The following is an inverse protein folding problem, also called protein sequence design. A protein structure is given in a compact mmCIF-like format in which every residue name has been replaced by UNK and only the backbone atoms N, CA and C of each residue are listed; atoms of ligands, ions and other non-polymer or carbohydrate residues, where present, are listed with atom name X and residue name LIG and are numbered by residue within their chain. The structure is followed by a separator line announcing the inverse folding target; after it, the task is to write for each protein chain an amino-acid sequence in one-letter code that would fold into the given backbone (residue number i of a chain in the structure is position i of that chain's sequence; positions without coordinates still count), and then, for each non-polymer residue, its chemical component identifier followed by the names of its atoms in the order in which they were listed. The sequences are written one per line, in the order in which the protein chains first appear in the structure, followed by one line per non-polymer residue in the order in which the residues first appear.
data_IF_903240008477
#
_entry.id   IF_903240008477
#
_cell.length_a   1.000
_cell.length_b   1.000
_cell.length_c   1.000
_cell.angle_alpha   90.00
_cell.angle_beta   90.00
_cell.angle_gamma   90.00
#
_symmetry.space_group_name_H-M   'P 1'
#
loop_
_entity.id
_entity.type
_entity.pdbx_description
1 polymer ?
#
# COMPACT_ATOMS: atom_id res chain seq x y z
N UNK A 1 -9.10 33.51 -21.63
CA UNK A 1 -9.72 32.73 -22.89
C UNK A 1 -10.02 31.64 -22.07
N UNK A 2 -11.01 30.85 -21.52
CA UNK A 2 -11.68 29.68 -21.61
C UNK A 2 -11.18 28.70 -22.56
N UNK A 3 -10.71 27.27 -22.21
CA UNK A 3 -10.01 26.74 -23.33
C UNK A 3 -11.42 25.74 -23.62
N UNK A 4 -11.78 25.39 -24.81
CA UNK A 4 -12.80 24.40 -24.75
C UNK A 4 -12.30 23.08 -25.29
N UNK A 5 -10.99 22.71 -25.05
CA UNK A 5 -10.55 21.87 -24.93
C UNK A 5 -10.81 20.64 -23.83
N UNK A 6 -11.29 19.12 -23.62
CA UNK A 6 -11.55 18.48 -22.60
C UNK A 6 -10.05 18.10 -21.95
N UNK A 7 -9.65 18.56 -20.46
CA UNK A 7 -8.13 18.09 -20.37
C UNK A 7 -8.36 16.67 -20.10
N UNK A 8 -6.90 15.85 -20.61
CA UNK A 8 -7.28 14.68 -20.73
C UNK A 8 -7.48 14.32 -18.82
N UNK A 9 -8.45 13.45 -18.66
CA UNK A 9 -8.36 12.88 -17.77
C UNK A 9 -7.18 11.53 -17.25
N UNK A 10 -6.61 12.17 -16.54
CA UNK A 10 -5.10 11.29 -16.38
C UNK A 10 -5.72 10.25 -15.01
N UNK A 11 -7.15 9.73 -14.96
CA UNK A 11 -7.52 8.61 -13.73
C UNK A 11 -7.54 9.09 -12.32
N UNK A 12 -6.46 9.98 -12.05
CA UNK A 12 -6.79 11.38 -10.62
C UNK A 12 -7.23 12.42 -11.01
N UNK A 13 -8.13 13.34 -10.17
CA UNK A 13 -8.32 14.43 -9.96
C UNK A 13 -7.24 15.55 -9.21
N UNK A 14 -6.86 16.40 -10.70
CA UNK A 14 -6.07 17.43 -10.36
C UNK A 14 -6.22 18.27 -9.28
N UNK A 15 -7.76 18.66 -8.53
CA UNK A 15 -7.85 19.26 -7.03
C UNK A 15 -7.18 17.75 -6.07
N UNK A 16 -7.07 16.74 -6.44
CA UNK A 16 -6.60 16.51 -5.27
C UNK A 16 -4.94 16.20 -5.70
N UNK A 17 -4.32 16.15 -6.70
CA UNK A 17 -3.12 15.52 -7.11
C UNK A 17 -2.66 16.67 -8.50
N UNK A 18 -2.19 17.90 -7.99
CA UNK A 18 -2.31 19.26 -8.51
C UNK A 18 -1.33 18.54 -9.90
N UNK A 19 -0.11 18.07 -9.90
CA UNK A 19 0.52 17.04 -10.63
C UNK A 19 0.62 15.41 -11.37
N UNK A 20 -1.05 15.62 -11.47
CA UNK A 20 -1.44 14.40 -12.06
C UNK A 20 -0.93 14.28 -13.40
N UNK A 21 -0.87 15.35 -14.19
CA UNK A 21 -0.28 15.56 -15.51
C UNK A 21 1.79 15.27 -15.59
N UNK A 22 1.94 14.94 -14.71
CA UNK A 22 3.81 15.67 -14.43
C UNK A 22 4.14 13.84 -14.31
N UNK A 23 3.23 12.64 -14.38
CA UNK A 23 4.27 11.58 -14.39
C UNK A 23 3.27 10.47 -13.31
N UNK A 24 3.21 9.74 -12.63
CA UNK A 24 2.76 8.70 -11.92
C UNK A 24 2.29 8.85 -10.76
N UNK A 25 0.96 9.31 -11.01
CA UNK A 25 0.01 9.78 -9.83
C UNK A 25 -0.91 8.97 -8.93
N UNK A 26 -1.00 7.54 -9.92
CA UNK A 26 -1.93 6.38 -9.31
C UNK A 26 -1.46 4.89 -9.22
N UNK A 27 -1.59 4.50 -7.98
CA UNK A 27 -1.52 3.28 -7.61
C UNK A 27 -2.61 2.42 -7.43
N UNK A 28 -2.51 1.62 -8.02
CA UNK A 28 -3.92 0.20 -7.41
C UNK A 28 -3.55 -0.38 -6.56
N UNK A 29 -5.15 -0.31 -5.30
CA UNK A 29 -5.18 -0.84 -4.44
C UNK A 29 -4.66 -2.35 -4.20
N UNK A 30 -5.24 -2.74 -5.36
CA UNK A 30 -4.93 -3.97 -5.21
C UNK A 30 -3.26 -4.65 -5.67
N UNK A 31 -2.40 -3.57 -6.14
CA UNK A 31 -1.31 -3.63 -6.03
C UNK A 31 -0.66 -3.67 -4.66
N UNK A 32 -0.96 -2.84 -4.35
CA UNK A 32 -1.14 -2.36 -2.42
C UNK A 32 -1.15 -4.08 -1.63
N UNK A 33 -2.38 -4.16 -1.81
CA UNK A 33 -2.86 -5.65 -1.05
C UNK A 33 -1.79 -6.94 -1.51
N UNK A 34 -1.28 -6.90 -3.20
CA UNK A 34 0.22 -7.79 -3.44
C UNK A 34 1.39 -7.71 -2.87
N UNK A 35 1.97 -6.44 -2.76
CA UNK A 35 3.55 -6.03 -2.34
C UNK A 35 3.33 -6.07 -0.60
N UNK A 36 2.03 -6.02 -0.11
CA UNK A 36 2.29 -6.10 1.63
C UNK A 36 2.04 -7.54 2.10
N UNK A 37 1.63 -8.01 1.12
CA UNK A 37 1.06 -9.74 1.59
C UNK A 37 2.37 -10.44 1.34
N UNK A 38 2.79 -10.11 -0.05
CA UNK A 38 4.40 -10.72 -0.12
C UNK A 38 5.37 -9.76 1.13
N UNK A 39 5.26 -9.07 1.44
CA UNK A 39 6.34 -8.41 2.58
C UNK A 39 6.04 -9.32 3.29
N UNK A 40 4.62 -8.90 4.14
CA UNK A 40 4.45 -10.19 5.37
C UNK A 40 4.57 -11.64 5.25
N UNK A 41 4.55 -12.46 3.99
CA UNK A 41 4.96 -14.01 3.78
C UNK A 41 6.82 -13.99 3.63
N UNK A 42 7.28 -12.29 3.33
CA UNK A 42 8.75 -12.60 3.20
C UNK A 42 9.55 -12.61 5.04
N UNK A 43 8.86 -11.82 5.91
CA UNK A 43 9.45 -11.36 7.43
C UNK A 43 9.34 -12.59 7.92
N UNK A 44 7.56 -13.25 7.80
CA UNK A 44 8.05 -14.99 8.09
C UNK A 44 8.88 -16.30 7.76
N UNK A 45 8.89 -15.85 6.30
CA UNK A 45 10.22 -16.17 5.77
C UNK A 45 11.66 -16.54 6.57
N UNK A 46 11.69 -15.14 7.10
CA UNK A 46 13.11 -15.03 7.67
C UNK A 46 13.27 -15.27 9.20
N UNK A 47 12.15 -15.88 9.94
CA UNK A 47 12.47 -16.67 11.04
C UNK A 47 13.04 -18.45 10.68
N UNK A 48 12.96 -18.44 9.64
CA UNK A 48 13.83 -19.83 8.99
C UNK A 48 15.17 -19.31 8.73
N UNK A 49 16.08 -19.05 9.81
CA UNK A 49 17.43 -19.27 9.60
C UNK A 49 18.62 -19.70 10.27
N UNK A 50 19.70 -19.69 10.65
CA UNK A 50 21.06 -19.74 12.27
C UNK A 50 20.54 -18.76 12.90
N UNK A 51 19.47 -18.37 13.25
CA UNK A 51 19.15 -17.30 14.26
C UNK A 51 19.41 -17.91 15.70
N UNK A 52 20.46 -17.51 16.79
CA UNK A 52 20.99 -18.61 18.11
C UNK A 52 20.03 -17.28 18.55
N UNK A 53 19.63 -16.39 18.77
CA UNK A 53 18.94 -15.19 19.66
C UNK A 53 17.81 -14.92 19.24
N UNK A 54 16.29 -15.07 19.76
CA UNK A 54 15.58 -14.66 19.44
C UNK A 54 15.03 -13.31 19.23
N UNK A 55 15.96 -12.24 19.02
CA UNK A 55 15.43 -11.03 18.98
C UNK A 55 15.50 -10.59 17.65
N UNK A 56 15.62 -11.35 16.22
CA UNK A 56 15.76 -10.98 15.56
C UNK A 56 13.96 -11.48 14.81
N UNK A 57 13.55 -12.81 15.39
CA UNK A 57 12.66 -13.35 15.41
C UNK A 57 11.35 -12.45 15.88
N UNK A 58 11.44 -11.93 17.16
CA UNK A 58 10.61 -10.51 17.32
C UNK A 58 10.09 -9.67 16.64
N UNK A 59 11.46 -8.90 16.54
CA UNK A 59 11.20 -8.10 15.42
C UNK A 59 11.02 -8.50 14.27
N UNK A 60 11.19 -9.91 13.73
CA UNK A 60 10.34 -10.11 12.61
C UNK A 60 8.79 -10.46 12.43
N UNK A 61 8.64 -10.96 13.42
CA UNK A 61 6.62 -11.64 14.18
C UNK A 61 6.27 -9.56 14.81
N UNK A 62 7.03 -9.03 15.23
CA UNK A 62 6.17 -7.94 15.51
C UNK A 62 6.09 -6.95 13.81
N UNK A 63 7.06 -6.71 13.12
CA UNK A 63 6.64 -6.16 12.06
C UNK A 63 5.80 -6.79 11.00
N UNK A 64 5.65 -8.36 10.98
CA UNK A 64 4.96 -8.86 10.58
C UNK A 64 3.35 -9.24 10.95
N UNK A 65 2.95 -8.64 12.02
CA UNK A 65 1.68 -8.02 12.46
C UNK A 65 0.99 -7.01 12.63
N UNK A 66 2.51 -6.03 12.33
CA UNK A 66 1.94 -4.45 12.30
C UNK A 66 1.47 -4.30 10.60
N UNK A 67 2.28 -5.12 9.59
CA UNK A 67 1.86 -5.57 8.01
C UNK A 67 0.50 -5.81 8.15
N UNK A 68 0.50 -6.95 8.59
CA UNK A 68 -0.73 -7.29 8.09
C UNK A 68 -2.51 -6.43 8.43
N UNK A 69 -1.66 -6.02 9.86
CA UNK A 69 -2.90 -5.33 10.64
C UNK A 69 -3.14 -3.64 9.84
N UNK A 70 -2.12 -3.61 8.97
CA UNK A 70 -2.28 -2.66 8.26
C UNK A 70 -3.58 -3.01 6.94
N UNK A 71 -2.78 -3.78 6.44
CA UNK A 71 -3.35 -4.66 5.62
C UNK A 71 -4.95 -4.94 5.58
N UNK A 72 -5.22 -5.37 6.91
CA UNK A 72 -6.42 -5.82 7.09
C UNK A 72 -7.72 -4.39 7.43
N UNK A 73 -7.10 -3.09 8.30
CA UNK A 73 -7.41 -2.18 8.10
C UNK A 73 -7.72 -1.00 7.02
N UNK A 74 -7.11 -1.49 5.78
CA UNK A 74 -7.43 -0.66 4.49
C UNK A 74 -8.28 -1.10 4.00
N UNK A 75 -8.47 -2.81 4.06
CA UNK A 75 -9.60 -3.79 3.45
C UNK A 75 -10.81 -3.18 4.65
N UNK A 76 -10.83 -3.17 5.33
CA UNK A 76 -11.80 -3.12 6.31
C UNK A 76 -12.38 -1.41 6.20
N UNK A 77 -11.66 -0.86 5.69
CA UNK A 77 -12.01 0.85 6.10
C UNK A 77 -12.45 1.14 4.19
N UNK A 78 -12.07 0.52 3.31
CA UNK A 78 -12.68 0.54 2.10
C UNK A 78 -13.63 -0.31 1.58
N UNK A 79 -13.90 -1.27 2.82
CA UNK A 79 -15.39 -2.01 2.62
C UNK A 79 -16.54 -1.36 3.60
N UNK A 80 -15.85 -0.59 4.29
CA UNK A 80 -16.94 0.67 5.25
C UNK A 80 -17.06 1.97 4.49
N UNK A 81 -16.39 2.10 3.21
CA UNK A 81 -16.67 3.44 2.67
C UNK A 81 -16.09 4.37 2.87
N UNK A 82 -15.38 4.53 4.27
CA UNK A 82 -14.13 5.34 4.71
C UNK A 82 -12.94 6.10 4.08
N UNK A 83 -12.71 4.74 3.47
CA UNK A 83 -11.69 5.39 2.06
C UNK A 83 -11.97 5.65 0.90
N UNK A 84 -11.78 6.00 0.24
CA UNK A 84 -12.05 5.59 -1.07
C UNK A 84 -10.72 5.47 -2.06
#
# INVERSE_FOLDING_TARGET
MASTEVEPFAGVDEAEVPSAQWGWSKINYRTWYGVGTFIFLLLLAFLRGNHVGHVEDIFCVGFAALVLFVLVRDIWGRRRGWLR
#
